data_IF_557657050888
#
_entry.id   IF_557657050888
#
_cell.length_a   1.000
_cell.length_b   1.000
_cell.length_c   1.000
_cell.angle_alpha   90.00
_cell.angle_beta   90.00
_cell.angle_gamma   90.00
#
_symmetry.space_group_name_H-M   'P 1'
#
loop_
_entity.id
_entity.type
_entity.pdbx_description
1 polymer ?
#
# COMPACT_ATOMS: atom_id res chain seq x y z
N UNK A 1 5.57 -9.65 -14.62
CA UNK A 1 5.00 -9.18 -16.01
C UNK A 1 5.21 -8.23 -16.83
N UNK A 2 6.13 -8.26 -17.64
CA UNK A 2 6.18 -6.63 -18.50
C UNK A 2 5.00 -6.22 -19.61
N UNK A 3 4.03 -6.26 -19.36
CA UNK A 3 3.21 -5.68 -20.40
C UNK A 3 3.54 -5.52 -22.02
N UNK A 4 2.93 -6.04 -23.04
CA UNK A 4 3.51 -5.83 -24.48
C UNK A 4 2.92 -4.26 -24.64
N UNK A 5 1.98 -3.72 -24.12
CA UNK A 5 2.08 -1.97 -24.23
C UNK A 5 2.94 -1.07 -23.02
N UNK A 6 3.36 -0.33 -23.03
CA UNK A 6 4.31 0.35 -22.40
C UNK A 6 3.34 1.63 -21.54
N UNK A 7 2.22 1.28 -21.24
CA UNK A 7 1.80 2.18 -20.09
C UNK A 7 1.32 1.66 -18.60
N UNK A 8 1.13 2.41 -17.67
CA UNK A 8 0.99 2.28 -16.61
C UNK A 8 -0.53 2.33 -16.39
N UNK A 9 -1.05 0.63 -15.63
CA UNK A 9 -2.57 0.56 -15.01
C UNK A 9 -3.34 1.22 -13.83
N UNK A 10 -3.22 2.22 -13.78
CA UNK A 10 -4.05 2.48 -12.17
C UNK A 10 -5.03 2.46 -12.13
N UNK A 11 -6.18 1.65 -10.64
CA UNK A 11 -7.05 1.82 -10.52
C UNK A 11 -7.23 1.94 -9.26
N UNK A 12 -8.46 1.92 -9.31
CA UNK A 12 -9.39 2.37 -7.63
C UNK A 12 -10.29 1.63 -7.52
N UNK A 13 -10.46 0.82 -6.01
CA UNK A 13 -11.66 0.20 -5.78
C UNK A 13 -11.67 0.77 -4.76
N UNK A 14 -13.56 -0.21 -4.12
CA UNK A 14 -14.02 0.15 -2.78
C UNK A 14 -14.29 -1.31 -2.67
N UNK A 15 -14.02 -0.97 -1.20
CA UNK A 15 -15.12 -1.78 -0.07
C UNK A 15 -16.78 -2.16 -0.08
N UNK A 16 -17.40 -2.61 -0.39
CA UNK A 16 -18.89 -2.77 -0.24
C UNK A 16 -19.00 -3.00 1.33
N UNK A 17 -20.75 -3.11 1.56
CA UNK A 17 -21.32 -3.33 2.58
C UNK A 17 -20.95 -4.77 3.10
N UNK A 18 -20.96 -5.40 2.16
CA UNK A 18 -20.73 -7.11 1.61
C UNK A 18 -19.18 -7.72 1.59
N UNK A 19 -18.36 -7.06 1.85
CA UNK A 19 -16.96 -7.19 1.98
C UNK A 19 -16.90 -7.79 0.37
N UNK A 20 -17.64 -7.16 -0.47
CA UNK A 20 -16.91 -7.03 -1.84
C UNK A 20 -15.78 -6.04 -2.35
N UNK A 21 -15.03 -6.46 -3.03
CA UNK A 21 -14.42 -5.41 -3.98
C UNK A 21 -14.47 -5.15 -5.12
N UNK A 22 -15.25 -4.10 -5.22
CA UNK A 22 -16.14 -3.20 -6.57
C UNK A 22 -14.93 -2.36 -7.09
N UNK A 23 -14.61 -1.95 -8.60
CA UNK A 23 -14.16 -1.17 -8.91
C UNK A 23 -14.58 -0.07 -9.20
N UNK A 24 -13.96 1.15 -9.16
CA UNK A 24 -14.65 2.85 -9.25
C UNK A 24 -14.57 3.43 -10.51
N UNK A 25 -12.53 3.41 -10.96
CA UNK A 25 -11.91 3.85 -11.36
C UNK A 25 -11.05 2.93 -11.78
N UNK A 26 -10.33 3.57 -13.59
CA UNK A 26 -9.16 3.12 -13.75
C UNK A 26 -8.97 4.40 -14.73
N UNK A 27 -7.48 4.09 -15.04
CA UNK A 27 -6.60 5.15 -16.14
C UNK A 27 -5.27 4.55 -16.51
N UNK A 28 -5.34 5.00 -17.94
CA UNK A 28 -3.79 4.26 -18.26
C UNK A 28 -3.06 5.61 -18.89
N UNK A 29 -1.71 5.67 -18.06
CA UNK A 29 -0.98 6.91 -18.11
C UNK A 29 0.19 6.04 -18.44
N UNK A 30 1.56 6.56 -19.06
CA UNK A 30 2.65 6.53 -19.64
C UNK A 30 3.82 5.89 -18.18
N UNK A 31 3.87 6.81 -16.98
CA UNK A 31 4.27 6.23 -15.87
C UNK A 31 3.48 6.78 -14.49
N UNK A 32 3.48 5.69 -13.25
CA UNK A 32 3.61 6.40 -11.93
C UNK A 32 4.20 7.84 -12.14
N UNK A 33 3.66 9.07 -11.52
CA UNK A 33 4.21 10.39 -11.75
C UNK A 33 3.28 11.04 -10.33
N UNK A 34 3.89 12.37 -9.84
CA UNK A 34 2.73 13.11 -8.85
C UNK A 34 1.70 13.58 -9.93
N UNK A 35 2.03 14.16 -11.16
CA UNK A 35 1.24 14.44 -12.27
C UNK A 35 0.04 13.68 -12.60
N UNK A 36 0.43 12.10 -12.88
CA UNK A 36 -0.38 11.04 -13.16
C UNK A 36 -1.57 10.40 -12.08
N UNK A 37 -0.84 11.04 -11.09
CA UNK A 37 -1.99 10.18 -9.72
C UNK A 37 -2.62 11.54 -9.05
N UNK A 38 -2.40 12.87 -9.40
CA UNK A 38 -3.24 13.84 -8.67
C UNK A 38 -4.10 13.97 -9.77
N UNK A 39 -4.44 13.84 -11.61
CA UNK A 39 -5.44 13.87 -12.56
C UNK A 39 -6.14 12.76 -11.87
N UNK A 40 -5.57 11.56 -11.98
CA UNK A 40 -6.43 10.68 -11.48
C UNK A 40 -7.45 10.48 -10.39
N UNK A 41 -6.86 10.95 -8.80
CA UNK A 41 -7.56 11.07 -8.09
C UNK A 41 -8.16 11.96 -7.90
N UNK A 42 -8.13 13.29 -8.47
CA UNK A 42 -8.78 14.60 -8.76
C UNK A 42 -10.43 14.18 -10.03
N UNK A 43 -10.16 12.96 -10.92
CA UNK A 43 -11.25 12.82 -11.62
C UNK A 43 -12.30 11.54 -10.41
N UNK A 44 -11.30 10.82 -9.64
CA UNK A 44 -12.31 10.07 -8.73
C UNK A 44 -13.27 10.94 -7.40
N UNK A 45 -12.71 12.01 -7.25
CA UNK A 45 -12.96 12.58 -5.67
C UNK A 45 -14.45 13.57 -6.39
N UNK A 46 -14.34 13.69 -8.28
CA UNK A 46 -15.50 14.39 -8.05
C UNK A 46 -16.68 13.39 -8.60
N UNK A 47 -16.33 12.43 -8.79
CA UNK A 47 -17.49 11.37 -9.07
C UNK A 47 -17.81 10.01 -7.84
N UNK A 48 -17.19 10.19 -6.98
CA UNK A 48 -17.58 9.35 -5.15
C UNK A 48 -18.00 11.17 -3.88
N UNK A 49 -18.78 10.48 -3.46
CA UNK A 49 -19.01 11.39 -2.17
C UNK A 49 -18.36 11.05 -1.13
N UNK A 50 -17.23 12.44 -0.75
CA UNK A 50 -16.77 12.75 0.47
C UNK A 50 -17.24 12.04 1.88
N UNK A 51 -17.14 11.39 2.84
CA UNK A 51 -16.82 10.54 3.39
C UNK A 51 -16.37 10.91 5.02
N UNK A 52 -16.40 11.32 6.07
CA UNK A 52 -15.73 11.70 6.82
C UNK A 52 -14.96 10.39 8.11
N UNK A 53 -15.22 8.98 7.59
CA UNK A 53 -14.89 7.73 7.74
C UNK A 53 -14.04 7.53 6.99
N UNK A 54 -14.02 7.87 5.48
CA UNK A 54 -13.17 7.17 4.69
C UNK A 54 -11.84 6.93 4.84
N UNK A 55 -11.33 5.76 4.41
CA UNK A 55 -10.38 5.63 4.69
C UNK A 55 -9.52 5.52 3.25
N UNK A 56 -8.32 5.58 3.15
CA UNK A 56 -7.74 5.28 1.89
C UNK A 56 -6.58 4.65 2.10
N UNK A 57 -6.77 3.27 1.20
CA UNK A 57 -5.19 2.25 1.26
C UNK A 57 -4.61 2.22 0.28
N UNK A 58 -3.46 2.62 -0.20
CA UNK A 58 -2.67 2.81 -1.34
C UNK A 58 -1.24 2.10 -1.14
N UNK A 59 -0.14 2.20 -2.17
CA UNK A 59 1.01 1.68 -2.29
C UNK A 59 1.79 3.03 -2.23
N UNK A 60 3.50 2.83 -0.86
CA UNK A 60 4.11 4.02 -0.83
C UNK A 60 4.78 4.55 -2.04
N UNK A 61 4.23 4.48 -3.27
CA UNK A 61 5.07 5.76 -3.79
C UNK A 61 4.58 7.01 -4.02
N UNK A 62 5.80 7.56 -4.21
CA UNK A 62 5.91 9.29 -3.82
C UNK A 62 5.10 9.70 -4.03
N UNK A 63 4.50 9.80 -5.51
CA UNK A 63 3.78 10.55 -6.51
C UNK A 63 2.23 10.49 -5.71
N UNK A 64 2.22 9.51 -5.47
CA UNK A 64 0.57 8.71 -5.09
C UNK A 64 0.38 9.36 -3.44
N UNK A 65 1.34 8.80 -2.85
CA UNK A 65 1.04 9.38 -1.66
C UNK A 65 0.99 11.42 -1.39
N UNK A 66 1.94 11.96 -2.29
CA UNK A 66 1.81 13.60 -2.12
C UNK A 66 0.28 13.71 -3.02
N UNK A 67 -0.40 13.17 -4.04
CA UNK A 67 -1.52 13.19 -4.17
C UNK A 67 -2.79 12.89 -3.76
N UNK A 68 -2.48 11.65 -2.73
CA UNK A 68 -3.64 11.36 -2.06
C UNK A 68 -3.73 13.02 -0.82
N UNK A 69 -2.58 12.78 -0.38
CA UNK A 69 -2.80 13.84 0.72
C UNK A 69 -3.44 15.17 -0.06
N UNK A 70 -3.17 15.83 -1.21
CA UNK A 70 -3.45 17.01 -1.54
C UNK A 70 -5.05 16.79 -2.17
N UNK A 71 -5.85 15.52 -2.71
CA UNK A 71 -6.97 15.23 -3.21
C UNK A 71 -7.54 15.03 -1.53
N UNK A 72 -7.58 14.47 -0.78
CA UNK A 72 -8.05 13.53 0.44
C UNK A 72 -7.62 13.83 1.30
N UNK A 73 -7.53 15.83 2.10
CA UNK A 73 -6.82 15.89 2.97
C UNK A 73 -7.51 15.27 4.16
N UNK A 74 -8.76 15.27 4.28
CA UNK A 74 -9.45 14.53 5.83
C UNK A 74 -9.80 13.11 5.92
N UNK A 75 -9.15 12.40 4.25
CA UNK A 75 -9.39 10.85 4.16
C UNK A 75 -8.58 10.49 5.60
N UNK A 76 -8.84 9.44 6.38
CA UNK A 76 -7.73 8.60 7.05
C UNK A 76 -6.90 7.90 5.78
N UNK A 77 -5.43 7.61 5.74
CA UNK A 77 -4.40 7.30 4.77
C UNK A 77 -4.05 5.60 5.28
N UNK A 78 -3.69 5.15 5.36
CA UNK A 78 -2.99 3.74 5.29
C UNK A 78 -2.29 3.24 3.84
N UNK A 79 -1.11 2.42 4.30
CA UNK A 79 -0.85 1.87 3.73
C UNK A 79 -0.81 0.31 2.97
N UNK A 80 -1.06 -0.15 1.92
CA UNK A 80 -1.11 -1.54 1.19
C UNK A 80 -0.53 -2.59 1.42
N UNK A 81 -0.72 -3.02 2.84
CA UNK A 81 0.00 -4.17 3.49
C UNK A 81 0.67 -5.39 2.02
N UNK A 82 -0.01 -5.51 1.29
CA UNK A 82 0.28 -6.50 0.38
C UNK A 82 1.58 -6.07 -0.41
N UNK A 83 1.42 -4.63 -1.04
CA UNK A 83 2.84 -3.61 -1.33
C UNK A 83 3.55 -3.46 -0.43
N UNK A 84 3.34 -3.91 0.77
CA UNK A 84 4.17 -3.73 1.57
C UNK A 84 5.63 -4.67 1.52
N UNK A 85 4.33 -6.05 1.84
CA UNK A 85 5.07 -7.02 1.86
C UNK A 85 6.06 -7.28 0.51
N UNK A 86 5.69 -7.05 -0.30
CA UNK A 86 6.29 -7.36 -1.80
C UNK A 86 7.75 -5.99 -2.18
N UNK A 87 7.25 -5.23 -1.43
CA UNK A 87 8.55 -4.06 -1.00
C UNK A 87 9.77 -4.64 -0.36
N UNK A 88 9.31 -5.43 1.07
CA UNK A 88 10.20 -5.59 1.66
C UNK A 88 10.71 -7.37 1.10
N UNK A 89 10.21 -7.92 0.65
CA UNK A 89 10.90 -9.11 -0.09
C UNK A 89 11.81 -8.61 -1.46
N UNK A 90 11.43 -7.55 -2.13
CA UNK A 90 12.35 -6.97 -3.17
C UNK A 90 13.44 -6.35 -2.62
N UNK A 91 13.28 -5.42 -1.17
CA UNK A 91 13.92 -4.62 -0.78
C UNK A 91 15.56 -5.67 -0.41
N UNK A 92 14.91 -6.59 0.67
CA UNK A 92 16.12 -7.38 1.57
C UNK A 92 16.29 -8.92 0.94
N UNK A 93 16.09 -9.31 -0.14
CA UNK A 93 16.59 -10.30 -1.10
C UNK A 93 16.75 -11.77 -1.18
N UNK A 94 16.36 -11.79 0.22
CA UNK A 94 16.41 -13.29 0.94
C UNK A 94 15.69 -14.25 -0.29
N UNK A 95 16.90 -15.20 -0.47
CA UNK A 95 15.94 -16.12 -0.80
C UNK A 95 14.80 -16.64 -0.50
N UNK A 96 13.74 -17.08 -1.57
CA UNK A 96 12.36 -16.60 -1.06
C UNK A 96 11.37 -17.26 -0.34
N UNK A 97 12.50 -17.84 0.92
CA UNK A 97 11.61 -19.04 1.62
C UNK A 97 11.03 -18.52 3.20
N UNK A 98 11.25 -17.03 3.23
CA UNK A 98 10.43 -16.85 4.89
C UNK A 98 10.32 -15.59 4.89
N UNK A 99 10.37 -14.42 3.76
CA UNK A 99 9.86 -13.47 4.71
C UNK A 99 8.24 -12.86 4.17
N UNK A 100 8.05 -13.70 3.25
CA UNK A 100 6.53 -13.57 2.79
C UNK A 100 5.73 -14.08 3.79
N UNK A 101 5.61 -14.61 4.33
CA UNK A 101 4.91 -15.99 5.03
C UNK A 101 5.21 -15.13 6.64
N UNK A 102 6.15 -14.64 6.84
CA UNK A 102 6.63 -14.60 8.82
C UNK A 102 5.99 -13.00 8.56
N UNK A 103 6.07 -12.24 7.77
CA UNK A 103 5.51 -10.79 7.54
C UNK A 103 3.82 -10.47 7.40
N UNK A 104 3.36 -12.04 7.05
CA UNK A 104 1.95 -11.79 6.82
C UNK A 104 1.56 -12.71 8.14
N UNK A 105 2.35 -13.53 9.09
CA UNK A 105 1.95 -13.94 10.43
C UNK A 105 2.19 -12.36 10.86
N UNK A 106 2.86 -11.81 10.87
CA UNK A 106 3.10 -10.35 12.03
C UNK A 106 2.46 -9.46 11.85
N UNK A 107 1.39 -9.33 10.52
CA UNK A 107 0.77 -8.23 10.16
C UNK A 107 -0.74 -9.16 10.54
N UNK A 108 -0.95 -9.86 10.79
CA UNK A 108 -2.18 -10.73 10.71
C UNK A 108 -2.32 -11.45 12.25
N UNK A 109 -0.83 -11.08 13.23
CA UNK A 109 -0.90 -11.35 14.99
C UNK A 109 -2.06 -10.91 15.53
N UNK A 110 -2.63 -11.54 16.61
CA UNK A 110 -3.85 -11.13 17.04
C UNK A 110 -3.25 -10.43 18.80
N UNK A 111 -2.21 -10.73 18.52
CA UNK A 111 -1.74 -10.40 19.94
C UNK A 111 -0.58 -9.74 20.08
N UNK A 112 -0.08 -8.54 20.89
CA UNK A 112 1.59 -7.83 20.86
C UNK A 112 2.60 -8.74 21.06
N UNK A 113 2.26 -10.02 21.77
CA UNK A 113 3.57 -11.19 21.74
C UNK A 113 3.82 -12.07 20.24
N UNK A 114 2.48 -12.34 19.56
CA UNK A 114 2.50 -13.09 18.62
C UNK A 114 3.61 -11.98 17.57
N UNK A 115 2.51 -10.60 17.70
CA UNK A 115 3.37 -10.21 16.97
C UNK A 115 4.60 -10.06 16.76
N UNK A 116 5.48 -9.72 18.26
CA UNK A 116 6.87 -9.34 18.65
C UNK A 116 7.91 -10.95 18.69
N UNK A 117 6.88 -12.17 18.38
CA UNK A 117 7.92 -12.93 17.56
C UNK A 117 7.96 -13.05 16.65
N UNK A 118 7.09 -12.91 15.56
CA UNK A 118 7.04 -12.87 14.41
C UNK A 118 8.09 -11.57 13.37
N UNK A 119 8.13 -10.84 14.31
CA UNK A 119 8.99 -9.73 13.95
C UNK A 119 10.46 -10.44 14.42
N UNK A 120 10.71 -11.20 15.19
CA UNK A 120 12.00 -11.10 15.97
C UNK A 120 12.08 -12.46 14.94
N UNK A 121 11.28 -13.40 14.37
CA UNK A 121 11.18 -14.40 13.47
C UNK A 121 12.40 -13.23 11.78
N UNK A 122 11.66 -12.12 11.57
CA UNK A 122 12.05 -11.54 10.77
C UNK A 122 13.61 -10.66 10.76
N UNK A 123 14.08 -10.37 12.25
CA UNK A 123 15.08 -9.90 12.38
C UNK A 123 16.15 -10.54 12.31
N UNK A 124 16.25 -11.77 12.23
CA UNK A 124 16.82 -13.16 11.88
C UNK A 124 17.03 -13.25 10.79
N UNK A 125 16.46 -13.18 9.75
CA UNK A 125 16.47 -12.91 8.40
C UNK A 125 17.72 -11.92 7.97
N UNK A 126 17.40 -10.83 8.64
CA UNK A 126 17.97 -9.44 8.04
C UNK A 126 17.44 -8.09 9.09
N UNK A 127 18.56 -8.10 10.21
CA UNK A 127 18.53 -6.87 11.41
C UNK A 127 18.13 -5.36 10.57
N UNK A 128 18.03 -5.42 9.08
CA UNK A 128 17.74 -4.03 9.06
C UNK A 128 15.94 -3.70 8.37
N UNK A 129 15.59 -4.78 9.10
CA UNK A 129 13.89 -5.43 8.31
C UNK A 129 13.47 -4.69 9.29
N UNK A 130 13.10 -4.56 10.73
CA UNK A 130 12.27 -3.94 11.83
C UNK A 130 13.07 -2.14 11.78
N UNK A 131 14.08 -2.17 11.54
CA UNK A 131 14.45 -0.53 11.48
C UNK A 131 13.60 0.06 10.18
N UNK A 132 13.74 -0.73 8.67
CA UNK A 132 13.13 -0.34 7.87
C UNK A 132 11.78 -0.19 8.11
N UNK A 133 11.01 -1.01 8.32
CA UNK A 133 9.02 -1.39 9.07
C UNK A 133 8.47 0.06 9.76
N UNK A 134 10.06 0.67 10.91
CA UNK A 134 9.42 1.43 11.88
C UNK A 134 9.19 2.97 10.78
N UNK A 135 10.15 2.71 9.80
CA UNK A 135 10.32 4.11 8.89
C UNK A 135 9.04 4.04 8.25
N UNK A 136 8.35 2.80 7.95
CA UNK A 136 6.82 2.94 7.20
C UNK A 136 5.92 3.75 7.71
N UNK A 137 6.03 3.81 9.10
CA UNK A 137 4.68 4.71 9.92
C UNK A 137 4.80 5.86 10.31
N UNK A 138 6.23 6.64 9.87
CA UNK A 138 6.03 7.60 10.33
C UNK A 138 5.82 8.61 9.37
N UNK A 139 4.97 8.68 8.29
CA UNK A 139 3.97 9.47 7.26
C UNK A 139 3.21 10.15 7.83
N UNK A 140 3.27 10.82 9.18
CA UNK A 140 2.21 12.00 9.26
C UNK A 140 2.25 13.16 8.78
#
# INVERSE_FOLDING_TARGET
MKAYYKGTLLTACAQDANNHIIPLAFEICDFETKASWLWFLSRLSGSISMRSDMYIVYDRHKGLISAAAEVFPHALHGFCVEHLRRNLISKFRSGANGLGWKFKAAYSANTMQELEEYLSMLDTEDARIRPWLSKVGNHR
#
